data_IF_910712278621
#
_entry.id   IF_910712278621
#
_cell.length_a   1.000
_cell.length_b   1.000
_cell.length_c   1.000
_cell.angle_alpha   90.00
_cell.angle_beta   90.00
_cell.angle_gamma   90.00
#
_symmetry.space_group_name_H-M   'P 1'
#
loop_
_entity.id
_entity.type
_entity.pdbx_description
1 polymer ?
#
# COMPACT_ATOMS: atom_id res chain seq x y z
N UNK A 1 -15.83 -8.88 18.35
CA UNK A 1 -15.15 -9.85 17.67
C UNK A 1 -14.62 -8.93 16.15
N UNK A 2 -13.65 -8.14 16.10
CA UNK A 2 -13.39 -7.35 14.83
C UNK A 2 -13.19 -7.87 14.30
N UNK A 3 -13.49 -7.84 12.84
CA UNK A 3 -13.53 -8.79 11.76
C UNK A 3 -12.25 -7.35 10.95
N UNK A 4 -11.05 -8.34 11.05
CA UNK A 4 -10.18 -7.22 10.42
C UNK A 4 -10.54 -6.77 8.90
N UNK A 5 -10.47 -5.51 8.81
CA UNK A 5 -10.85 -4.84 7.32
C UNK A 5 -10.55 -5.70 6.55
N UNK A 6 -9.58 -6.11 6.35
CA UNK A 6 -8.80 -7.13 5.12
C UNK A 6 -8.51 -8.76 5.56
N UNK A 7 -8.36 -9.45 4.43
CA UNK A 7 -8.43 -10.64 4.42
C UNK A 7 -6.78 -11.47 3.58
N UNK A 8 -5.54 -11.85 4.28
CA UNK A 8 -4.40 -11.18 3.32
C UNK A 8 -4.06 -13.21 2.82
N UNK A 9 -3.83 -13.32 1.99
CA UNK A 9 -3.61 -14.82 1.29
C UNK A 9 -2.42 -14.41 0.96
N UNK A 10 -1.55 -15.59 1.17
CA UNK A 10 -0.14 -15.47 0.84
C UNK A 10 0.55 -17.09 0.10
N UNK A 11 0.34 -16.65 -1.16
CA UNK A 11 0.82 -17.48 -2.33
C UNK A 11 1.83 -17.87 -2.93
N UNK A 12 3.24 -18.49 -2.10
CA UNK A 12 4.09 -18.01 -2.94
C UNK A 12 4.57 -18.58 -4.23
N UNK A 13 3.58 -19.73 -4.69
CA UNK A 13 3.82 -19.99 -5.86
C UNK A 13 3.16 -19.29 -7.49
N UNK A 14 2.26 -18.02 -7.25
CA UNK A 14 2.18 -17.50 -7.84
C UNK A 14 2.92 -16.57 -8.60
N UNK A 15 4.12 -16.33 -7.53
CA UNK A 15 5.03 -15.46 -7.92
C UNK A 15 5.50 -15.36 -9.78
N UNK A 16 6.02 -16.59 -9.87
CA UNK A 16 6.57 -16.72 -11.31
C UNK A 16 5.55 -16.76 -12.57
N UNK A 17 4.12 -17.22 -12.14
CA UNK A 17 3.28 -17.09 -13.16
C UNK A 17 3.10 -15.46 -13.06
N UNK A 18 2.78 -14.93 -12.24
CA UNK A 18 2.32 -13.67 -12.09
C UNK A 18 3.45 -12.75 -13.07
N UNK A 19 4.76 -12.75 -12.55
CA UNK A 19 5.77 -11.81 -13.22
C UNK A 19 5.50 -12.40 -14.96
N UNK A 20 5.56 -13.01 -15.51
CA UNK A 20 5.61 -14.16 -16.65
C UNK A 20 4.46 -13.26 -17.40
N UNK A 21 3.22 -13.05 -17.12
CA UNK A 21 1.97 -12.77 -17.50
C UNK A 21 1.56 -11.23 -17.34
N UNK A 22 1.60 -11.24 -16.41
CA UNK A 22 0.91 -9.50 -15.84
C UNK A 22 1.97 -8.58 -14.90
N UNK A 23 2.38 -9.07 -14.17
CA UNK A 23 3.55 -7.49 -13.64
C UNK A 23 4.59 -8.06 -13.51
N UNK A 24 5.67 -7.64 -14.00
CA UNK A 24 7.30 -7.96 -13.74
C UNK A 24 7.73 -7.52 -12.61
N UNK A 25 7.02 -6.38 -11.77
CA UNK A 25 7.71 -6.04 -10.17
C UNK A 25 6.74 -6.39 -9.37
N UNK A 26 5.72 -7.41 -9.37
CA UNK A 26 4.33 -7.01 -7.80
C UNK A 26 4.58 -7.87 -6.94
N UNK A 27 4.94 -7.29 -5.72
CA UNK A 27 4.61 -7.86 -4.78
C UNK A 27 3.31 -8.08 -3.78
N UNK A 28 2.41 -7.54 -4.22
CA UNK A 28 0.93 -7.90 -3.90
C UNK A 28 -0.20 -6.93 -4.61
N UNK A 29 -1.40 -7.39 -4.15
CA UNK A 29 -2.40 -6.76 -4.89
C UNK A 29 -3.64 -6.84 -4.34
N UNK A 30 -4.14 -5.85 -3.69
CA UNK A 30 -5.36 -5.83 -3.61
C UNK A 30 -6.72 -5.46 -4.16
N UNK A 31 -7.42 -6.22 -4.06
CA UNK A 31 -8.74 -6.41 -4.26
C UNK A 31 -9.84 -6.57 -2.93
N UNK A 32 -11.00 -4.97 -3.22
CA UNK A 32 -12.01 -5.35 -2.21
C UNK A 32 -11.06 -5.42 -0.65
N UNK A 33 -11.71 -6.29 -0.28
CA UNK A 33 -11.08 -6.82 1.06
C UNK A 33 -9.49 -7.43 1.25
N UNK A 34 -9.58 -8.42 -0.03
CA UNK A 34 -8.68 -8.77 -0.20
C UNK A 34 -7.06 -8.52 -0.48
N UNK A 35 -6.02 -8.93 0.31
CA UNK A 35 -4.70 -8.75 -0.03
C UNK A 35 -3.98 -9.60 -0.44
N UNK A 36 -3.56 -10.21 -1.34
CA UNK A 36 -3.11 -11.65 -2.16
C UNK A 36 -1.42 -10.96 -2.58
N UNK A 37 -0.37 -11.70 -1.96
CA UNK A 37 0.67 -11.64 -1.71
C UNK A 37 1.44 -13.14 -1.99
N UNK A 38 2.54 -13.18 -2.66
CA UNK A 38 3.76 -14.28 -2.74
C UNK A 38 4.74 -13.99 -1.54
N UNK A 39 4.80 -13.28 -0.93
CA UNK A 39 5.70 -12.86 0.34
C UNK A 39 4.94 -12.92 1.35
N UNK A 40 5.53 -13.35 2.69
CA UNK A 40 5.38 -12.45 4.16
C UNK A 40 5.56 -10.88 3.91
N UNK A 41 4.18 -10.04 4.16
CA UNK A 41 4.65 -8.88 4.13
C UNK A 41 4.87 -7.80 5.38
N UNK A 42 6.06 -7.04 4.77
CA UNK A 42 6.66 -6.10 6.17
C UNK A 42 5.16 -5.68 7.19
N UNK A 43 5.16 -5.09 8.23
CA UNK A 43 3.88 -4.63 8.98
C UNK A 43 3.72 -2.86 7.66
N UNK A 44 4.95 -2.47 7.23
CA UNK A 44 4.83 -1.32 6.26
C UNK A 44 4.64 -1.62 5.02
N UNK A 45 4.78 -2.75 4.68
CA UNK A 45 4.13 -3.23 3.24
C UNK A 45 3.09 -3.89 3.85
N UNK A 46 2.45 -4.40 4.70
CA UNK A 46 0.86 -4.08 5.20
C UNK A 46 0.40 -2.69 5.58
N UNK A 47 0.53 -2.31 5.71
CA UNK A 47 0.03 -0.87 6.07
C UNK A 47 -0.23 -0.38 4.70
N UNK A 48 0.68 -0.19 3.83
CA UNK A 48 0.32 0.07 2.31
C UNK A 48 -0.57 -0.24 1.80
N UNK A 49 -0.88 -1.95 1.54
CA UNK A 49 -2.14 -2.60 1.06
C UNK A 49 -3.42 -2.58 2.40
N UNK A 50 -3.50 -2.58 3.36
CA UNK A 50 -4.91 -1.82 3.93
C UNK A 50 -4.80 -0.63 3.17
N UNK A 51 -3.94 0.46 3.02
CA UNK A 51 -4.57 1.51 2.80
C UNK A 51 -6.02 1.40 1.64
N UNK A 52 -5.25 0.66 0.40
CA UNK A 52 -5.78 0.12 -0.75
C UNK A 52 -7.09 -0.45 -0.28
N UNK A 53 -7.02 -1.33 0.62
CA UNK A 53 -8.27 -1.89 1.28
C UNK A 53 -9.33 -0.74 1.75
N UNK A 54 -8.67 0.04 2.58
CA UNK A 54 -9.55 1.65 2.76
C UNK A 54 -10.44 2.23 1.70
N UNK A 55 -9.23 2.55 0.64
CA UNK A 55 -9.82 3.22 -0.72
C UNK A 55 -10.77 2.73 -1.55
N UNK A 56 -10.50 0.98 -1.44
CA UNK A 56 -11.70 0.11 -2.23
C UNK A 56 -13.00 -0.27 -1.07
N UNK A 57 -13.17 -0.09 0.15
CA UNK A 57 -14.31 0.27 1.03
C UNK A 57 -14.86 1.60 0.70
N UNK A 58 -14.06 2.88 0.26
CA UNK A 58 -14.36 4.12 0.09
C UNK A 58 -14.96 4.17 -1.53
N UNK A 59 -14.50 3.78 -2.36
CA UNK A 59 -14.99 3.97 -3.73
C UNK A 59 -15.63 2.25 -4.21
N UNK A 60 -15.57 1.12 -3.66
CA UNK A 60 -16.17 0.07 -4.22
C UNK A 60 -15.45 -0.22 -5.36
N UNK A 61 -16.03 -0.41 -6.39
CA UNK A 61 -15.61 -1.25 -8.18
C UNK A 61 -15.03 0.48 -8.66
N UNK A 62 -15.80 1.34 -8.35
CA UNK A 62 -15.09 2.67 -8.71
C UNK A 62 -13.78 3.02 -8.61
N UNK A 63 -12.77 2.36 -7.50
CA UNK A 63 -11.65 2.32 -7.46
C UNK A 63 -10.76 2.29 -8.36
N UNK A 64 -11.02 1.38 -9.33
CA UNK A 64 -10.39 0.94 -10.31
C UNK A 64 -10.36 1.88 -11.61
N UNK A 65 -11.71 2.63 -12.14
CA UNK A 65 -11.53 3.73 -12.15
C UNK A 65 -10.74 4.81 -12.20
N UNK A 66 -10.32 5.43 -11.04
CA UNK A 66 -10.26 6.59 -10.32
C UNK A 66 -8.89 6.24 -10.28
N UNK A 67 -8.14 5.21 -9.90
CA UNK A 67 -6.77 4.77 -10.10
C UNK A 67 -6.14 4.45 -11.51
N UNK A 68 -6.70 4.48 -12.67
CA UNK A 68 -6.08 4.31 -13.67
C UNK A 68 -6.40 5.36 -14.54
N UNK A 69 -7.39 6.90 -14.15
CA UNK A 69 -8.00 8.18 -14.56
C UNK A 69 -6.23 8.42 -13.83
N UNK A 70 -6.32 8.90 -12.92
CA UNK A 70 -5.33 9.23 -12.01
C UNK A 70 -3.92 9.19 -12.52
N UNK A 71 -3.54 7.68 -12.91
CA UNK A 71 -2.53 7.48 -13.14
C UNK A 71 -2.31 7.94 -14.79
N UNK A 72 -3.08 8.07 -15.48
CA UNK A 72 -2.91 8.60 -16.96
C UNK A 72 -3.01 9.71 -16.53
N UNK A 73 -3.87 10.90 -15.65
CA UNK A 73 -4.03 12.19 -15.48
C UNK A 73 -2.46 12.67 -15.21
N UNK A 74 -1.83 11.85 -14.09
CA UNK A 74 -0.45 12.27 -14.05
C UNK A 74 0.48 11.93 -15.12
N UNK A 75 0.21 11.14 -15.93
CA UNK A 75 1.31 10.63 -17.39
C UNK A 75 0.84 12.05 -18.48
N UNK A 76 -0.55 12.20 -18.40
CA UNK A 76 -0.97 13.17 -19.44
C UNK A 76 -0.17 14.79 -19.05
N UNK A 77 0.28 15.11 -17.62
CA UNK A 77 0.72 16.24 -16.90
C UNK A 77 2.51 15.99 -17.17
N UNK A 78 3.21 14.87 -18.03
CA UNK A 78 4.60 14.66 -17.76
C UNK A 78 5.07 14.02 -16.72
N UNK A 79 4.08 13.42 -15.69
CA UNK A 79 4.53 12.45 -14.38
C UNK A 79 5.00 10.65 -14.76
N UNK A 80 4.72 10.24 -13.64
CA UNK A 80 4.76 8.78 -13.39
C UNK A 80 3.22 8.61 -12.26
N UNK A 81 2.81 7.61 -14.14
CA UNK A 81 1.46 7.25 -13.78
C UNK A 81 1.47 6.09 -12.40
N UNK A 82 2.39 5.85 -11.54
CA UNK A 82 2.44 5.17 -10.37
C UNK A 82 3.03 5.92 -8.97
N UNK A 83 3.90 6.82 -9.64
CA UNK A 83 4.68 7.80 -8.30
C UNK A 83 3.91 8.68 -8.02
N UNK A 84 3.21 8.66 -9.20
CA UNK A 84 2.19 10.12 -8.85
C UNK A 84 0.94 9.92 -8.40
N UNK A 85 0.47 9.01 -8.23
CA UNK A 85 -1.04 8.48 -8.34
C UNK A 85 -1.68 8.99 -6.79
N UNK A 86 -2.38 10.18 -6.75
CA UNK A 86 -2.45 10.08 -5.79
C UNK A 86 -3.43 8.85 -4.51
N UNK A 87 -4.02 8.20 -4.55
CA UNK A 87 -4.02 6.57 -3.86
C UNK A 87 -2.53 6.23 -3.64
N UNK A 88 -1.60 6.09 -4.42
CA UNK A 88 -0.30 5.50 -3.66
C UNK A 88 0.69 6.54 -3.33
N UNK A 89 0.36 7.52 -3.35
CA UNK A 89 1.21 8.74 -2.57
C UNK A 89 0.45 8.94 -1.03
N UNK A 90 -0.76 8.65 -0.52
CA UNK A 90 -1.68 8.03 0.28
C UNK A 90 -1.11 6.89 0.77
N UNK A 91 -1.02 5.40 0.02
CA UNK A 91 -0.39 4.52 0.76
C UNK A 91 1.11 4.42 1.16
N UNK A 92 1.74 4.95 0.04
CA UNK A 92 3.30 5.22 0.93
C UNK A 92 3.35 6.33 2.11
N UNK A 93 2.19 6.83 2.66
CA UNK A 93 2.84 8.12 3.62
C UNK A 93 1.74 6.75 4.51
N UNK A 94 0.92 6.17 4.32
CA UNK A 94 0.90 4.82 5.62
C UNK A 94 1.95 4.04 5.79
N UNK A 95 2.80 3.46 4.66
CA UNK A 95 4.18 3.10 4.81
C UNK A 95 5.23 3.56 5.21
N UNK A 96 5.38 4.84 5.19
CA UNK A 96 6.11 5.37 5.86
C UNK A 96 6.07 5.50 7.09
N UNK A 97 4.62 6.10 7.83
CA UNK A 97 4.34 6.47 9.23
C UNK A 97 4.61 5.11 10.15
N UNK A 98 4.81 3.87 9.36
CA UNK A 98 5.14 2.64 9.82
C UNK A 98 6.35 2.61 10.24
N UNK A 99 7.06 3.12 8.95
CA UNK A 99 8.46 2.80 9.18
C UNK A 99 9.47 3.67 9.98
N UNK A 100 8.83 4.97 9.86
CA UNK A 100 9.36 5.77 11.44
C UNK A 100 8.56 5.33 12.29
N UNK A 101 9.79 5.14 13.58
CA UNK A 101 9.23 4.72 14.71
C UNK A 101 8.84 6.47 14.92
N UNK A 102 7.60 5.89 15.66
CA UNK A 102 6.56 7.45 15.97
C UNK A 102 6.99 7.88 17.31
N UNK A 103 8.23 9.00 16.66
CA UNK A 103 9.02 9.75 18.15
C UNK A 103 10.23 9.01 18.77
N UNK A 104 11.04 9.24 18.43
CA UNK A 104 12.03 9.83 19.36
C UNK A 104 11.73 10.73 21.02
N UNK A 105 11.32 9.71 21.62
CA UNK A 105 11.82 11.06 22.94
C UNK A 105 13.27 11.62 22.68
N UNK A 106 13.00 12.99 22.71
CA UNK A 106 14.43 13.53 22.86
C UNK A 106 14.63 13.26 24.58
N UNK A 107 15.71 12.46 25.13
CA UNK A 107 15.59 12.16 26.34
C UNK A 107 15.88 13.49 27.13
N UNK A 108 14.90 13.55 28.38
CA UNK A 108 14.77 14.49 29.35
C UNK A 108 15.96 15.18 29.67
N UNK A 109 16.35 16.38 29.83
CA UNK A 109 16.94 17.40 30.76
C UNK A 109 17.25 16.74 31.50
N UNK A 110 18.69 16.87 31.84
CA UNK A 110 19.50 16.94 33.21
C UNK A 110 20.17 18.19 33.69
N UNK A 111 19.70 18.91 33.79
CA UNK A 111 20.57 19.79 34.80
C UNK A 111 20.43 19.44 35.75
N UNK A 112 21.43 19.64 36.91
CA UNK A 112 21.83 19.52 38.31
C UNK A 112 23.07 18.11 38.88
N UNK A 113 23.67 18.23 39.00
CA UNK A 113 24.48 18.37 40.25
C UNK A 113 25.95 18.67 40.22
#
# INVERSE_FOLDING_TARGET
MDTPGHCLHIWPWIKRPAQRFLLPNWEAITIGRHIISWRILSAADLAHERKHVEQWQQHGLRFIVLYLGAGRAAARAGGHRYRDNPFEIEARAAEEAIRLPSGGTPAHDQDGA
#
